data_IF_629997496047
#
_entry.id   IF_629997496047
#
_cell.length_a   1.000
_cell.length_b   1.000
_cell.length_c   1.000
_cell.angle_alpha   90.00
_cell.angle_beta   90.00
_cell.angle_gamma   90.00
#
_symmetry.space_group_name_H-M   'P 1'
#
loop_
_entity.id
_entity.type
_entity.pdbx_description
1 polymer ?
#
# COMPACT_ATOMS: atom_id res chain seq x y z
N UNK A 1 8.85 -1.16 -11.97
CA UNK A 1 9.90 -2.40 -12.47
C UNK A 1 11.33 -1.57 -11.77
N UNK A 2 11.33 -0.44 -12.58
CA UNK A 2 13.20 0.04 -11.82
C UNK A 2 12.68 0.79 -10.53
N UNK A 3 13.63 0.42 -9.64
CA UNK A 3 13.52 1.30 -8.03
C UNK A 3 13.76 2.57 -8.15
N UNK A 4 14.61 2.90 -7.11
CA UNK A 4 15.26 4.22 -6.72
C UNK A 4 16.72 4.10 -6.19
N UNK A 5 17.47 4.91 -6.27
CA UNK A 5 18.84 4.53 -5.51
C UNK A 5 18.67 6.09 -4.88
N UNK A 6 19.97 5.80 -3.64
CA UNK A 6 20.37 6.72 -2.93
C UNK A 6 21.47 6.68 -3.57
N UNK A 7 22.42 8.43 -3.81
CA UNK A 7 23.74 9.01 -3.31
C UNK A 7 24.13 8.84 -1.84
N UNK A 8 24.98 7.74 -1.72
CA UNK A 8 25.10 7.34 0.32
C UNK A 8 25.81 8.66 0.78
N UNK A 9 27.07 9.43 -0.05
CA UNK A 9 27.67 9.96 0.70
C UNK A 9 27.12 11.48 0.42
N UNK A 10 26.26 12.05 -0.56
CA UNK A 10 25.31 13.15 -0.31
C UNK A 10 24.29 12.81 0.40
N UNK A 11 23.65 11.62 0.73
CA UNK A 11 22.49 11.70 1.29
C UNK A 11 22.88 11.26 2.69
N UNK A 12 24.29 10.50 3.12
CA UNK A 12 24.18 10.58 4.65
C UNK A 12 24.67 11.91 5.56
N UNK A 13 25.64 12.40 4.43
CA UNK A 13 25.93 13.76 5.07
C UNK A 13 24.96 14.79 5.32
N UNK A 14 23.79 14.95 4.33
CA UNK A 14 22.64 15.94 4.84
C UNK A 14 21.54 15.41 5.00
N UNK A 15 21.29 13.99 5.21
CA UNK A 15 19.80 13.43 5.88
C UNK A 15 20.13 12.69 6.73
N UNK A 16 19.15 12.83 7.91
CA UNK A 16 19.13 11.64 8.70
C UNK A 16 18.49 10.40 8.48
N UNK A 17 17.92 10.37 7.46
CA UNK A 17 16.91 9.04 6.89
C UNK A 17 18.06 7.92 6.48
N UNK A 18 19.28 8.17 6.16
CA UNK A 18 20.25 7.25 6.27
C UNK A 18 20.48 5.99 7.21
N UNK A 19 20.71 7.01 8.50
CA UNK A 19 20.97 6.24 9.70
C UNK A 19 20.18 5.55 10.23
N UNK A 20 18.54 5.81 10.04
CA UNK A 20 17.86 5.11 10.40
C UNK A 20 17.44 3.90 9.48
N UNK A 21 17.89 3.84 8.34
CA UNK A 21 17.97 2.78 7.54
C UNK A 21 19.23 1.36 7.96
N UNK A 22 20.19 1.91 8.41
CA UNK A 22 21.28 1.33 8.81
C UNK A 22 20.65 1.26 9.82
N UNK A 23 20.61 1.62 10.96
CA UNK A 23 20.06 1.15 12.35
C UNK A 23 19.21 -0.45 12.48
N UNK A 24 18.38 -0.38 10.98
CA UNK A 24 17.95 -1.74 10.34
C UNK A 24 18.61 -2.98 9.39
N UNK A 25 19.98 -2.24 9.35
CA UNK A 25 20.79 -2.94 8.41
C UNK A 25 19.57 -3.10 6.93
N UNK A 26 19.18 -1.94 6.80
CA UNK A 26 18.57 -1.97 5.25
C UNK A 26 19.00 -1.12 4.35
N UNK A 27 20.33 -0.85 4.52
CA UNK A 27 21.29 0.15 2.89
C UNK A 27 21.62 -1.08 1.99
N UNK A 28 22.01 -2.46 2.36
CA UNK A 28 21.74 -3.68 1.30
C UNK A 28 20.63 -3.22 0.32
N UNK A 29 19.68 -2.85 0.76
CA UNK A 29 18.27 -3.07 -0.07
C UNK A 29 17.68 -1.69 -1.02
N UNK A 30 18.55 -0.60 -0.04
CA UNK A 30 18.00 0.40 -0.81
C UNK A 30 19.06 0.72 -1.86
N UNK A 31 20.17 0.32 -1.94
CA UNK A 31 21.84 0.87 -3.17
C UNK A 31 21.75 -0.30 -3.90
N UNK A 32 20.68 -0.95 -3.93
CA UNK A 32 20.90 -2.29 -5.39
C UNK A 32 20.74 -1.20 -6.77
N UNK A 33 22.10 -1.58 -7.46
CA UNK A 33 22.16 -0.66 -8.71
C UNK A 33 22.03 -1.08 -9.98
N UNK A 34 21.66 -3.27 -10.06
CA UNK A 34 21.93 -4.29 -10.86
C UNK A 34 20.68 -3.52 -11.79
N UNK A 35 21.05 -3.79 -13.19
CA UNK A 35 20.11 -3.99 -14.13
C UNK A 35 19.03 -4.89 -13.88
N UNK A 36 17.78 -4.59 -14.48
CA UNK A 36 16.45 -5.35 -14.52
C UNK A 36 15.82 -5.83 -15.90
N UNK A 37 15.62 -7.19 -15.73
CA UNK A 37 15.57 -7.68 -17.32
C UNK A 37 14.09 -8.30 -17.67
N UNK A 38 12.94 -7.03 -18.22
CA UNK A 38 11.84 -7.10 -18.13
C UNK A 38 11.29 -8.06 -18.73
N UNK A 39 11.62 -8.64 -19.80
CA UNK A 39 11.26 -10.50 -20.01
C UNK A 39 11.33 -11.34 -19.11
N UNK A 40 12.59 -11.59 -18.58
CA UNK A 40 12.75 -12.41 -17.47
C UNK A 40 11.81 -11.91 -16.44
N UNK A 41 11.66 -11.03 -15.79
CA UNK A 41 10.44 -10.62 -14.65
C UNK A 41 9.25 -10.74 -15.05
N UNK A 42 9.01 -10.72 -16.05
CA UNK A 42 7.34 -11.16 -16.63
C UNK A 42 7.40 -12.49 -16.80
N UNK A 43 8.45 -13.17 -17.13
CA UNK A 43 8.36 -14.27 -17.18
C UNK A 43 8.44 -14.97 -15.38
N UNK A 44 9.01 -14.81 -14.54
CA UNK A 44 8.70 -14.89 -13.55
C UNK A 44 7.64 -14.79 -12.82
N UNK A 45 6.50 -13.31 -13.29
CA UNK A 45 5.55 -13.38 -12.18
C UNK A 45 4.81 -14.78 -12.98
N UNK A 46 4.98 -14.54 -14.58
CA UNK A 46 3.78 -15.10 -15.33
C UNK A 46 3.38 -16.86 -14.31
N UNK A 47 4.79 -17.44 -13.88
CA UNK A 47 4.40 -18.48 -13.22
C UNK A 47 4.91 -18.55 -11.64
N UNK A 48 4.90 -17.64 -10.98
CA UNK A 48 4.52 -17.23 -9.80
C UNK A 48 3.19 -18.28 -9.23
N UNK A 49 3.86 -18.63 -7.81
CA UNK A 49 2.91 -20.00 -7.53
C UNK A 49 3.08 -19.56 -6.20
N UNK A 50 2.33 -19.56 -5.21
CA UNK A 50 2.26 -19.71 -3.66
C UNK A 50 2.41 -21.33 -3.28
N UNK A 51 3.28 -21.07 -2.16
CA UNK A 51 4.05 -22.37 -1.77
C UNK A 51 3.21 -22.42 -0.10
N UNK A 52 2.05 -22.65 -0.09
CA UNK A 52 1.82 -22.78 1.43
C UNK A 52 1.20 -24.35 1.83
N UNK A 53 2.54 -25.01 2.84
CA UNK A 53 1.79 -26.05 2.99
C UNK A 53 1.27 -26.07 4.24
N UNK A 54 0.54 -26.65 5.08
CA UNK A 54 0.28 -26.71 6.38
C UNK A 54 1.40 -26.76 7.62
N UNK A 55 2.18 -25.89 7.82
CA UNK A 55 3.05 -26.08 9.00
C UNK A 55 4.27 -25.29 8.20
N UNK A 56 4.42 -24.67 7.05
CA UNK A 56 5.87 -24.50 6.42
C UNK A 56 5.81 -22.60 6.17
N UNK A 57 6.37 -22.10 6.29
CA UNK A 57 7.12 -20.81 6.11
C UNK A 57 6.05 -20.03 4.77
N UNK A 58 5.87 -19.31 4.60
CA UNK A 58 5.46 -18.66 3.37
C UNK A 58 6.28 -18.96 2.47
N UNK A 59 6.48 -19.47 1.47
CA UNK A 59 7.12 -19.32 0.35
C UNK A 59 6.68 -19.10 -0.78
N UNK A 60 7.21 -18.42 -1.98
CA UNK A 60 6.67 -18.57 -3.69
C UNK A 60 7.31 -19.71 -4.12
N UNK A 61 6.75 -19.98 -5.61
CA UNK A 61 7.75 -20.93 -6.40
C UNK A 61 7.90 -19.81 -7.79
N UNK A 62 8.66 -19.96 -8.66
CA UNK A 62 8.29 -19.50 -9.67
C UNK A 62 8.76 -20.52 -10.87
N UNK A 63 8.83 -20.66 -12.24
CA UNK A 63 9.65 -20.97 -13.74
C UNK A 63 10.05 -19.88 -14.39
N UNK A 64 11.40 -20.10 -14.52
CA UNK A 64 12.47 -18.82 -15.57
C UNK A 64 12.98 -19.76 -16.41
N UNK A 65 13.00 -19.38 -17.71
CA UNK A 65 13.67 -20.05 -18.52
C UNK A 65 13.96 -21.72 -18.28
N UNK A 66 12.62 -22.12 -18.06
CA UNK A 66 12.62 -24.06 -17.43
C UNK A 66 13.22 -24.02 -15.81
N UNK A 67 14.10 -23.13 -15.84
CA UNK A 67 14.61 -23.53 -14.12
C UNK A 67 13.40 -23.17 -12.86
N UNK A 68 13.49 -24.29 -11.98
CA UNK A 68 12.55 -23.65 -11.23
C UNK A 68 13.28 -23.31 -9.79
N UNK A 69 12.35 -22.33 -9.36
CA UNK A 69 13.07 -21.39 -8.19
C UNK A 69 11.97 -21.40 -6.84
N UNK A 70 12.52 -21.88 -5.41
CA UNK A 70 11.93 -21.70 -4.69
C UNK A 70 12.75 -20.70 -3.36
N UNK A 71 11.54 -19.53 -2.99
CA UNK A 71 12.04 -18.32 -2.60
C UNK A 71 10.92 -18.25 -1.20
N UNK A 72 11.76 -18.63 0.08
CA UNK A 72 11.34 -18.25 1.49
C UNK A 72 11.86 -16.90 1.81
N UNK A 73 11.64 -16.23 2.88
CA UNK A 73 11.97 -15.06 3.48
C UNK A 73 13.51 -14.94 3.93
N UNK A 74 14.01 -16.35 4.39
CA UNK A 74 15.06 -16.64 4.93
C UNK A 74 16.42 -16.57 3.46
N UNK A 75 15.84 -17.21 2.41
CA UNK A 75 16.78 -17.33 1.15
C UNK A 75 16.95 -16.08 0.76
N UNK A 76 15.60 -15.48 0.61
CA UNK A 76 15.41 -13.34 0.34
C UNK A 76 16.34 -12.88 1.14
N UNK A 77 16.68 -12.94 1.89
CA UNK A 77 16.88 -12.06 3.05
C UNK A 77 18.46 -12.45 2.50
N UNK A 78 19.13 -14.17 2.80
CA UNK A 78 20.27 -14.40 1.92
C UNK A 78 20.78 -13.57 0.90
N UNK A 79 20.44 -13.53 -0.14
CA UNK A 79 20.50 -12.90 -1.63
C UNK A 79 20.45 -11.39 -1.57
N UNK A 80 19.59 -10.75 -0.30
CA UNK A 80 19.40 -9.33 -0.44
C UNK A 80 20.73 -8.65 0.81
N UNK A 81 21.13 -9.72 1.90
CA UNK A 81 22.16 -9.21 2.82
C UNK A 81 21.62 -8.59 3.62
N UNK A 82 19.89 -8.55 3.94
CA UNK A 82 19.29 -7.87 5.10
C UNK A 82 18.78 -9.14 6.30
N UNK A 83 18.12 -8.39 7.40
CA UNK A 83 17.53 -9.19 8.19
C UNK A 83 16.02 -10.06 7.89
N UNK A 84 16.08 -11.10 8.66
CA UNK A 84 14.55 -11.63 7.88
C UNK A 84 13.93 -12.22 9.73
N UNK A 85 14.66 -11.43 10.43
CA UNK A 85 13.83 -11.51 11.92
C UNK A 85 13.20 -10.29 12.00
N UNK A 86 12.24 -10.41 12.84
CA UNK A 86 11.64 -9.12 13.52
C UNK A 86 9.68 -9.54 13.47
N UNK A 87 9.01 -8.23 13.31
CA UNK A 87 7.67 -8.46 13.54
C UNK A 87 7.48 -8.69 12.07
N UNK A 88 5.98 -8.89 11.68
CA UNK A 88 5.70 -8.94 10.54
C UNK A 88 4.24 -8.53 10.55
N UNK A 89 3.77 -7.65 9.33
CA UNK A 89 2.36 -7.24 9.59
C UNK A 89 2.19 -7.45 8.10
N UNK A 90 1.00 -7.54 7.34
CA UNK A 90 0.49 -7.09 5.78
C UNK A 90 -0.62 -6.50 5.77
N UNK A 91 -1.11 -5.49 6.62
CA UNK A 91 -2.60 -5.40 6.54
C UNK A 91 -2.36 -3.56 5.53
N UNK A 92 -3.34 -3.39 5.12
CA UNK A 92 -3.59 -2.49 4.24
C UNK A 92 -4.78 -1.69 4.35
N UNK A 93 -5.83 -1.63 5.20
CA UNK A 93 -7.45 -1.45 5.70
C UNK A 93 -7.67 -0.82 7.02
N UNK A 94 -6.79 -1.33 7.81
CA UNK A 94 -6.89 -1.21 9.03
C UNK A 94 -5.14 -0.74 9.63
N UNK A 95 -5.43 -0.21 11.19
CA UNK A 95 -4.21 0.10 11.65
C UNK A 95 -3.52 -0.87 12.09
N UNK A 96 -2.12 -1.41 12.02
CA UNK A 96 -2.16 -2.77 12.51
C UNK A 96 -1.91 -2.78 14.19
N UNK A 97 -2.11 -3.88 14.49
CA UNK A 97 -2.34 -4.15 16.09
C UNK A 97 -0.98 -4.83 16.40
N UNK A 98 0.20 -4.49 17.10
CA UNK A 98 1.06 -4.50 17.27
C UNK A 98 1.10 -3.91 18.75
N UNK A 99 2.23 -4.43 19.27
CA UNK A 99 2.44 -4.20 20.82
C UNK A 99 3.41 -3.08 20.55
N UNK A 100 3.29 -1.39 20.96
CA UNK A 100 4.12 -0.34 20.95
C UNK A 100 3.42 0.33 19.73
N UNK A 101 2.76 -0.27 19.41
CA UNK A 101 2.53 0.61 18.21
C UNK A 101 0.72 1.55 18.47
N UNK A 102 1.02 2.74 18.73
CA UNK A 102 -0.30 3.83 18.34
C UNK A 102 0.19 4.72 16.55
N UNK A 103 -0.84 4.86 16.34
CA UNK A 103 -1.29 5.84 15.07
C UNK A 103 -1.30 7.04 15.42
N UNK A 104 -1.68 7.69 17.01
CA UNK A 104 -1.18 8.97 17.21
C UNK A 104 0.23 9.50 17.63
N UNK A 105 0.71 8.46 17.91
CA UNK A 105 2.05 8.49 18.30
C UNK A 105 2.93 8.87 17.10
N UNK A 106 2.85 8.01 16.34
CA UNK A 106 3.58 7.92 15.11
C UNK A 106 2.91 9.14 13.91
N UNK A 107 1.68 9.26 14.00
CA UNK A 107 1.08 10.66 13.31
C UNK A 107 1.74 12.04 13.88
N UNK A 108 2.23 11.94 15.72
CA UNK A 108 2.90 13.14 16.01
C UNK A 108 4.05 13.75 15.81
N UNK A 109 4.84 12.08 15.26
CA UNK A 109 6.20 12.50 14.94
C UNK A 109 6.11 12.88 13.11
N UNK A 110 5.04 12.38 12.18
CA UNK A 110 5.17 12.44 10.79
C UNK A 110 4.77 14.40 10.21
N UNK A 111 3.72 14.77 11.60
CA UNK A 111 2.92 15.88 11.52
C UNK A 111 3.04 17.12 12.87
N UNK A 112 4.19 17.13 13.19
CA UNK A 112 4.20 17.69 14.53
C UNK A 112 3.86 18.90 14.99
N UNK A 113 3.12 19.79 13.63
CA UNK A 113 2.68 20.74 14.00
C UNK A 113 1.16 20.78 13.15
N UNK A 114 0.50 19.57 13.60
CA UNK A 114 -0.96 19.91 12.88
C UNK A 114 -2.09 19.34 14.00
N UNK A 115 -2.65 20.56 14.47
CA UNK A 115 -3.42 20.37 15.69
C UNK A 115 -4.92 19.52 15.21
N UNK A 116 -4.84 18.90 14.14
CA UNK A 116 -6.40 18.34 13.55
C UNK A 116 -5.42 17.09 13.19
N UNK A 117 -4.52 16.47 13.92
CA UNK A 117 -3.65 14.81 13.67
C UNK A 117 -4.68 13.89 14.33
N UNK A 118 -5.48 12.94 13.23
CA UNK A 118 -5.95 11.91 14.11
C UNK A 118 -5.98 10.59 12.89
N UNK A 119 -5.97 9.68 13.52
CA UNK A 119 -5.90 8.46 12.38
C UNK A 119 -6.44 7.82 11.62
N UNK A 120 -7.90 8.72 11.59
CA UNK A 120 -8.97 8.77 10.25
C UNK A 120 -8.51 9.16 9.18
N UNK A 121 -7.76 10.25 9.46
CA UNK A 121 -8.03 11.57 8.57
C UNK A 121 -6.77 10.79 7.15
N UNK A 122 -7.31 11.77 5.88
CA UNK A 122 -6.13 11.74 5.37
C UNK A 122 -4.50 12.00 4.92
N UNK A 123 -3.34 11.34 4.71
CA UNK A 123 -2.53 11.20 5.48
C UNK A 123 -1.50 11.98 4.35
N UNK A 124 -1.01 12.83 4.17
CA UNK A 124 -0.35 13.41 2.67
C UNK A 124 0.99 13.84 2.88
N UNK A 125 1.62 13.60 1.63
CA UNK A 125 3.38 13.65 1.89
C UNK A 125 3.89 15.21 1.72
N UNK A 126 3.24 15.77 1.74
CA UNK A 126 3.35 17.69 1.27
C UNK A 126 3.68 18.63 2.56
N UNK A 127 3.14 17.74 4.21
CA UNK A 127 2.92 17.87 5.05
C UNK A 127 4.38 17.82 5.40
N UNK A 128 5.21 16.41 5.46
CA UNK A 128 6.16 15.65 5.51
C UNK A 128 7.30 16.45 5.71
N UNK A 129 8.34 16.24 7.00
CA UNK A 129 9.69 16.97 6.94
C UNK A 129 10.30 15.96 5.77
N UNK A 130 11.57 16.89 5.06
CA UNK A 130 12.32 16.42 3.80
C UNK A 130 12.81 15.04 4.40
N UNK A 131 13.18 14.70 5.29
CA UNK A 131 13.68 13.32 5.92
C UNK A 131 12.82 12.16 5.76
N UNK A 132 11.24 12.90 6.28
CA UNK A 132 9.97 11.74 6.49
C UNK A 132 9.95 11.29 4.61
N UNK A 133 9.92 12.51 3.70
CA UNK A 133 9.27 12.47 2.58
C UNK A 133 10.16 11.41 1.72
N UNK A 134 11.26 11.48 1.97
CA UNK A 134 12.54 10.66 1.37
C UNK A 134 12.53 9.49 1.81
N UNK A 135 12.27 9.38 2.78
CA UNK A 135 11.84 7.99 3.58
C UNK A 135 10.62 7.07 3.00
N UNK A 136 9.40 8.11 3.04
CA UNK A 136 8.49 7.37 2.22
C UNK A 136 8.43 7.06 0.96
N UNK A 137 9.55 8.25 -0.03
CA UNK A 137 9.61 7.55 -1.08
C UNK A 137 10.55 6.98 -1.50
N UNK A 138 11.53 6.31 -0.50
CA UNK A 138 11.93 5.01 -0.40
C UNK A 138 11.04 4.16 -0.19
N UNK A 139 10.30 3.73 0.75
CA UNK A 139 9.25 3.15 1.33
C UNK A 139 8.64 2.79 -0.40
N UNK A 140 7.92 3.64 -1.05
CA UNK A 140 7.25 3.22 -2.11
C UNK A 140 7.79 2.84 -3.18
N UNK A 141 8.89 2.85 -3.27
CA UNK A 141 9.60 2.40 -4.43
C UNK A 141 10.63 1.52 -4.87
N UNK A 142 11.11 0.99 -3.28
CA UNK A 142 12.30 -0.24 -3.30
C UNK A 142 10.97 -1.19 -1.98
N UNK A 143 10.40 -0.78 -1.19
CA UNK A 143 10.54 -1.42 0.01
C UNK A 143 8.81 -1.89 -0.34
N UNK A 144 8.15 -1.47 -0.44
CA UNK A 144 6.93 -1.79 -1.17
C UNK A 144 6.01 -0.49 -1.89
N UNK A 145 6.05 -1.43 -3.18
CA UNK A 145 6.32 -0.52 -4.24
C UNK A 145 4.16 -0.39 -5.07
N UNK A 146 4.11 0.65 -4.66
CA UNK A 146 2.41 1.27 -5.33
C UNK A 146 2.51 1.87 -6.41
N UNK A 147 1.87 1.21 -7.11
CA UNK A 147 1.47 1.35 -8.65
C UNK A 147 0.62 2.63 -8.68
N UNK A 148 0.37 3.85 -7.21
CA UNK A 148 -0.90 4.76 -7.41
C UNK A 148 0.31 6.29 -7.13
N UNK A 149 -0.77 7.20 -7.37
CA UNK A 149 0.19 8.58 -6.88
C UNK A 149 1.05 8.45 -5.50
N UNK A 150 1.75 9.37 -5.36
CA UNK A 150 2.77 9.11 -4.29
C UNK A 150 2.52 10.51 -3.28
N UNK A 151 1.17 10.95 -3.54
CA UNK A 151 0.87 12.11 -2.65
C UNK A 151 0.37 11.83 -1.30
N UNK A 152 -0.27 10.71 -1.10
CA UNK A 152 -0.52 10.08 -0.23
C UNK A 152 0.19 8.89 0.74
N UNK A 153 -0.20 8.43 2.09
CA UNK A 153 0.64 7.73 2.71
C UNK A 153 -0.47 6.60 3.19
N UNK A 154 -0.67 5.57 2.78
CA UNK A 154 -1.23 4.39 3.11
C UNK A 154 -1.15 3.67 4.67
N UNK A 155 -1.43 3.46 5.43
CA UNK A 155 -1.67 3.12 6.67
C UNK A 155 -0.38 2.07 6.73
N UNK A 156 -0.25 0.68 6.02
CA UNK A 156 0.90 0.40 5.90
C UNK A 156 2.02 0.68 5.89
N UNK A 157 2.48 2.15 5.10
CA UNK A 157 3.53 2.85 4.79
C UNK A 157 4.06 3.75 5.72
N UNK A 158 3.36 4.02 7.11
CA UNK A 158 3.11 4.75 8.04
C UNK A 158 3.78 3.85 9.16
N UNK A 159 3.06 2.78 9.13
CA UNK A 159 3.34 1.24 9.78
C UNK A 159 4.86 0.94 9.48
N UNK A 160 5.70 0.92 8.14
CA UNK A 160 6.58 0.95 8.04
C UNK A 160 7.61 2.08 8.46
N UNK A 161 7.36 2.99 8.07
CA UNK A 161 8.06 4.27 8.63
C UNK A 161 8.00 4.18 10.01
N UNK A 162 7.35 3.98 11.17
CA UNK A 162 7.00 3.70 12.38
C UNK A 162 8.41 2.31 12.99
N UNK A 163 8.24 1.76 11.90
CA UNK A 163 9.33 0.47 12.35
C UNK A 163 10.94 1.12 12.37
N UNK A 164 10.52 1.66 10.55
CA UNK A 164 11.80 2.26 10.73
C UNK A 164 12.36 3.85 11.59
N UNK A 165 12.00 4.20 11.94
CA UNK A 165 12.02 5.42 13.49
C UNK A 165 12.21 5.26 14.41
N UNK A 166 11.57 3.97 14.75
CA UNK A 166 11.29 3.44 16.25
C UNK A 166 12.31 2.21 16.41
N UNK A 167 13.02 1.89 15.16
CA UNK A 167 14.04 0.83 15.29
C UNK A 167 13.74 -0.63 15.79
N UNK A 168 12.46 -0.87 14.94
CA UNK A 168 11.94 -1.85 15.44
C UNK A 168 12.14 -3.04 14.08
N UNK A 169 12.90 -4.39 14.68
CA UNK A 169 12.60 -5.08 13.88
C UNK A 169 11.56 -5.43 12.65
N UNK A 170 11.95 -5.47 11.29
CA UNK A 170 10.56 -5.99 10.63
C UNK A 170 11.13 -6.84 9.57
N UNK A 171 10.50 -7.86 9.35
CA UNK A 171 10.90 -8.83 8.38
C UNK A 171 10.40 -8.47 6.73
N UNK A 172 11.46 -7.58 6.74
CA UNK A 172 11.31 -6.72 4.75
C UNK A 172 11.07 -8.02 3.87
N UNK A 173 11.97 -9.01 4.11
CA UNK A 173 12.16 -10.36 3.33
C UNK A 173 10.13 -10.65 2.92
N UNK A 174 9.87 -11.41 3.99
CA UNK A 174 8.51 -11.85 4.07
C UNK A 174 7.50 -10.62 3.43
N UNK A 175 8.06 -9.38 3.45
CA UNK A 175 7.18 -8.16 2.65
C UNK A 175 7.07 -7.99 1.92
N UNK A 176 8.43 -8.21 1.27
CA UNK A 176 8.75 -8.61 -0.59
C UNK A 176 7.86 -9.29 -1.02
N UNK A 177 8.35 -10.57 -0.16
CA UNK A 177 7.63 -11.81 -1.27
C UNK A 177 5.93 -11.92 -0.80
N UNK A 178 5.62 -11.20 -0.02
CA UNK A 178 3.71 -10.60 0.10
C UNK A 178 3.40 -9.67 -0.81
N UNK A 179 3.94 -8.78 -1.10
CA UNK A 179 4.31 -7.82 -2.19
C UNK A 179 3.99 -8.40 -3.71
N UNK A 180 5.25 -9.43 -3.75
CA UNK A 180 5.07 -9.99 -5.21
C UNK A 180 4.11 -10.58 -5.58
N UNK A 181 3.12 -11.30 -4.38
CA UNK A 181 2.14 -12.15 -4.85
C UNK A 181 0.95 -11.23 -5.03
N UNK A 182 1.09 -10.34 -4.23
CA UNK A 182 -0.27 -9.04 -4.12
C UNK A 182 -0.13 -8.34 -5.37
N UNK A 183 1.00 -8.06 -6.08
CA UNK A 183 0.91 -7.17 -7.16
C UNK A 183 0.73 -8.47 -8.58
N UNK A 184 0.55 -9.54 -8.67
CA UNK A 184 0.26 -10.53 -9.46
C UNK A 184 -0.98 -10.98 -9.06
N UNK A 185 -1.70 -10.87 -7.79
CA UNK A 185 -3.25 -11.63 -7.73
C UNK A 185 -4.25 -10.21 -8.30
N UNK A 186 -3.59 -9.42 -7.85
CA UNK A 186 -3.95 -7.91 -8.31
C UNK A 186 -4.09 -7.36 -9.84
N UNK A 187 -3.07 -8.23 -10.78
CA UNK A 187 -3.19 -8.01 -12.13
C UNK A 187 -2.91 -6.64 -12.36
N UNK A 188 -2.09 -5.89 -11.38
CA UNK A 188 -1.35 -4.73 -11.49
C UNK A 188 -0.60 -4.62 -13.08
N UNK A 189 -0.88 -3.50 -13.10
CA UNK A 189 -0.34 -2.95 -14.78
C UNK A 189 1.48 -2.94 -14.50
N UNK A 190 1.75 -2.88 -13.48
CA UNK A 190 3.37 -2.99 -12.74
C UNK A 190 3.87 -3.81 -12.45
N UNK A 191 4.80 -4.66 -12.61
CA UNK A 191 5.55 -5.55 -11.59
C UNK A 191 6.53 -5.11 -10.77
N UNK A 192 6.57 -5.03 -9.55
CA UNK A 192 7.73 -4.95 -9.05
C UNK A 192 9.29 -5.06 -8.96
N UNK A 193 10.01 -5.07 -8.11
CA UNK A 193 11.12 -5.47 -7.63
C UNK A 193 11.79 -5.97 -8.49
N UNK A 194 12.00 -5.51 -10.07
CA UNK A 194 12.51 -5.48 -11.12
C UNK A 194 14.38 -5.83 -11.20
N UNK A 195 14.57 -5.03 -10.21
CA UNK A 195 16.62 -5.20 -9.67
C UNK A 195 16.62 -6.47 -8.70
N UNK A 196 15.55 -6.60 -7.77
CA UNK A 196 15.87 -7.82 -7.03
C UNK A 196 15.96 -8.97 -7.41
N UNK A 197 15.20 -9.12 -8.81
CA UNK A 197 15.06 -10.53 -9.40
C UNK A 197 16.01 -10.56 -9.94
N UNK A 198 16.64 -9.70 -10.25
CA UNK A 198 18.08 -10.02 -11.32
C UNK A 198 18.86 -10.40 -10.07
N UNK A 199 19.05 -10.15 -9.04
CA UNK A 199 19.77 -10.63 -7.96
C UNK A 199 19.28 -12.41 -7.46
N UNK A 200 17.99 -12.44 -7.45
CA UNK A 200 17.69 -13.83 -7.49
C UNK A 200 17.49 -14.81 -8.31
N UNK A 201 17.75 -14.16 -9.86
CA UNK A 201 18.46 -14.81 -10.99
C UNK A 201 19.92 -15.28 -10.91
N UNK A 202 20.55 -14.55 -10.84
CA UNK A 202 21.77 -14.70 -10.01
C UNK A 202 22.51 -15.65 -9.51
N UNK A 203 21.80 -15.52 -8.07
CA UNK A 203 21.27 -16.47 -7.43
C UNK A 203 20.99 -18.39 -7.63
N UNK A 204 20.33 -17.97 -8.30
CA UNK A 204 19.78 -19.47 -9.46
C UNK A 204 20.57 -19.70 -10.79
N UNK A 205 21.58 -19.51 -10.99
CA UNK A 205 22.25 -19.42 -12.11
C UNK A 205 21.45 -18.87 -13.37
N UNK A 206 20.17 -18.33 -13.20
CA UNK A 206 19.66 -17.87 -14.63
C UNK A 206 20.78 -17.40 -15.48
N UNK A 207 20.89 -17.62 -16.66
CA UNK A 207 21.50 -16.78 -17.98
C UNK A 207 20.42 -15.62 -18.09
N UNK A 208 21.30 -14.87 -18.06
CA UNK A 208 21.06 -13.64 -18.45
C UNK A 208 22.08 -13.09 -19.42
N UNK A 209 22.62 -13.61 -20.16
CA UNK A 209 23.26 -13.50 -21.12
C UNK A 209 22.61 -13.38 -22.54
N UNK A 210 22.25 -12.31 -23.57
CA UNK A 210 21.68 -12.15 -24.62
C UNK A 210 20.07 -11.40 -24.05
N UNK A 211 19.77 -11.22 -22.84
CA UNK A 211 18.28 -10.83 -22.38
C UNK A 211 18.88 -9.24 -22.42
N UNK A 212 17.64 -8.12 -22.73
CA UNK A 212 17.77 -6.97 -23.01
C UNK A 212 17.45 -5.96 -21.14
N UNK A 213 18.92 -5.80 -20.87
CA UNK A 213 18.99 -5.19 -19.54
C UNK A 213 18.21 -3.68 -19.43
N UNK A 214 17.67 -3.59 -18.65
CA UNK A 214 17.35 -1.56 -18.34
C UNK A 214 17.82 -1.40 -17.15
N UNK A 215 18.69 -0.30 -17.27
CA UNK A 215 19.36 0.16 -16.04
C UNK A 215 18.62 1.50 -15.40
N UNK A 216 18.70 1.67 -14.16
CA UNK A 216 18.47 2.38 -13.80
C UNK A 216 18.86 4.33 -14.44
N UNK A 217 18.12 5.21 -14.58
CA UNK A 217 18.49 6.67 -15.00
C UNK A 217 19.27 7.46 -13.79
N UNK A 218 19.92 8.26 -14.33
CA UNK A 218 20.41 9.09 -13.03
C UNK A 218 19.59 10.21 -12.36
N UNK A 219 18.43 10.24 -12.92
CA UNK A 219 17.03 10.72 -12.24
C UNK A 219 16.38 9.84 -11.23
N UNK A 220 16.74 8.80 -11.45
CA UNK A 220 16.73 7.71 -10.25
C UNK A 220 17.06 7.29 -9.21
N UNK A 221 17.91 8.15 -9.04
CA UNK A 221 19.07 8.03 -7.96
C UNK A 221 18.89 9.37 -7.32
N UNK A 222 18.47 9.75 -5.51
CA UNK A 222 18.66 10.83 -4.99
C UNK A 222 19.58 11.93 -4.64
N UNK A 223 20.13 12.30 -5.32
CA UNK A 223 21.13 13.29 -5.47
C UNK A 223 20.57 14.55 -5.51
N UNK A 224 21.52 15.54 -5.07
CA UNK A 224 21.27 17.37 -4.74
C UNK A 224 20.13 17.66 -6.30
N UNK A 225 20.67 16.75 -7.37
CA UNK A 225 20.29 17.82 -8.14
C UNK A 225 18.51 16.95 -8.64
N UNK A 226 18.18 15.98 -8.37
CA UNK A 226 17.02 15.33 -7.74
C UNK A 226 16.14 15.82 -6.93
N UNK A 227 16.86 16.16 -6.12
CA UNK A 227 16.29 17.22 -5.17
C UNK A 227 15.88 18.27 -5.42
N UNK A 228 16.64 19.08 -5.75
CA UNK A 228 16.13 20.20 -6.32
C UNK A 228 14.89 20.18 -7.50
N UNK A 229 15.05 18.83 -8.23
CA UNK A 229 13.82 18.81 -9.09
C UNK A 229 12.61 18.43 -8.33
N UNK A 230 12.39 18.02 -7.22
CA UNK A 230 11.75 17.89 -6.57
C UNK A 230 10.99 19.36 -5.49
N UNK A 231 11.69 19.83 -5.78
CA UNK A 231 11.53 21.41 -5.30
C UNK A 231 11.82 21.50 -3.85
N UNK A 232 13.00 20.75 -3.60
CA UNK A 232 13.55 21.17 -2.43
C UNK A 232 15.13 21.83 -2.89
N UNK A 233 15.06 22.89 -2.26
CA UNK A 233 15.91 24.06 -2.33
C UNK A 233 17.04 24.00 -0.74
N UNK A 234 18.17 24.37 -0.43
CA UNK A 234 18.71 24.64 0.34
C UNK A 234 19.40 26.29 0.05
N UNK A 235 19.03 26.98 1.09
CA UNK A 235 19.00 28.04 1.55
C UNK A 235 19.45 28.54 3.22
N UNK A 236 20.45 29.10 2.86
CA UNK A 236 21.24 29.73 4.16
C UNK A 236 21.58 28.43 4.88
N UNK A 237 22.24 27.80 4.85
CA UNK A 237 21.95 26.00 5.27
C UNK A 237 20.28 25.29 5.66
N UNK A 238 19.55 25.95 5.72
CA UNK A 238 17.98 25.33 5.65
C UNK A 238 17.36 24.80 4.50
N UNK A 239 16.89 23.73 3.80
CA UNK A 239 16.56 22.93 3.50
C UNK A 239 14.56 23.46 3.51
N UNK A 240 14.39 24.29 2.29
CA UNK A 240 12.71 24.58 2.41
C UNK A 240 12.05 23.72 1.35
N UNK A 241 11.29 24.05 1.18
CA UNK A 241 10.11 23.67 0.34
C UNK A 241 10.08 24.04 -0.90
N UNK A 242 10.00 24.57 -1.64
CA UNK A 242 9.87 25.64 -2.67
C UNK A 242 9.11 25.25 -3.84
N UNK A 243 7.62 24.78 -3.65
CA UNK A 243 6.62 24.73 -4.46
C UNK A 243 7.03 25.18 -6.31
N UNK A 244 6.76 24.37 -6.73
CA UNK A 244 7.07 25.06 -8.83
C UNK A 244 5.89 25.66 -8.99
N UNK A 245 5.88 27.15 -8.84
CA UNK A 245 4.45 27.31 -9.20
C UNK A 245 3.93 27.06 -10.61
N UNK A 246 3.43 26.76 -11.05
CA UNK A 246 2.30 26.43 -12.35
C UNK A 246 3.19 26.22 -13.38
N UNK A 247 3.50 24.77 -13.98
CA UNK A 247 3.77 24.60 -15.17
C UNK A 247 2.49 24.27 -15.89
N UNK A 248 2.20 24.33 -16.52
CA UNK A 248 0.49 24.26 -17.60
C UNK A 248 0.74 22.78 -17.84
N UNK A 249 -0.14 22.37 -18.46
CA UNK A 249 -0.29 20.43 -18.50
C UNK A 249 0.35 20.06 -19.66
N UNK A 250 1.62 18.93 -18.76
CA UNK A 250 2.08 18.23 -19.65
C UNK A 250 1.57 17.50 -20.69
N UNK A 251 1.82 18.64 -22.27
CA UNK A 251 1.27 17.98 -23.28
C UNK A 251 2.10 16.21 -23.29
N UNK A 252 1.06 15.69 -23.55
CA UNK A 252 1.48 14.16 -23.93
C UNK A 252 2.81 14.50 -24.94
N UNK A 253 3.89 13.87 -25.03
CA UNK A 253 4.97 13.57 -25.82
C UNK A 253 4.84 12.18 -26.07
N UNK A 254 3.91 11.68 -26.59
CA UNK A 254 3.90 10.37 -27.45
C UNK A 254 4.85 10.78 -28.56
N UNK A 255 5.50 9.88 -29.03
CA UNK A 255 6.07 9.46 -30.09
C UNK A 255 5.88 9.92 -31.57
N UNK A 256 6.49 11.22 -31.62
CA UNK A 256 6.97 11.57 -33.06
C UNK A 256 8.25 10.76 -33.46
N UNK A 257 8.20 9.62 -33.87
CA UNK A 257 8.96 9.49 -34.81
C UNK A 257 8.69 9.62 -36.60
N UNK A 258 10.00 9.72 -36.78
CA UNK A 258 9.88 9.93 -38.44
C UNK A 258 8.55 9.64 -39.30
N UNK A 259 7.88 10.34 -40.05
CA UNK A 259 7.61 10.40 -41.42
C UNK A 259 7.78 11.57 -42.37
N UNK A 260 7.43 11.37 -43.65
CA UNK A 260 8.55 13.06 -44.65
C UNK A 260 7.33 13.60 -45.37
N UNK A 261 7.66 14.74 -45.85
CA UNK A 261 6.64 16.02 -45.95
C UNK A 261 6.04 15.85 -47.44
N UNK A 262 4.74 15.80 -47.71
CA UNK A 262 4.47 16.07 -48.92
C UNK A 262 2.74 16.00 -48.47
N UNK A 263 1.64 16.61 -49.05
CA UNK A 263 1.38 18.00 -49.38
C UNK A 263 0.14 18.49 -49.18
N UNK A 264 0.19 20.16 -49.43
CA UNK A 264 -1.11 20.59 -49.62
C UNK A 264 -2.70 20.20 -48.68
N UNK A 265 -3.39 21.36 -48.29
CA UNK A 265 -3.59 22.78 -48.99
C UNK A 265 -4.12 23.85 -47.96
N UNK A 266 -3.58 24.96 -47.81
CA UNK A 266 -4.63 26.05 -47.12
C UNK A 266 -6.28 26.16 -47.37
N UNK A 267 -6.99 27.73 -46.94
CA UNK A 267 -6.42 28.41 -45.95
C UNK A 267 -7.74 28.83 -44.96
N UNK A 268 -7.37 29.50 -44.00
CA UNK A 268 -8.34 29.94 -43.03
C UNK A 268 -9.45 31.48 -43.82
N UNK A 269 -10.53 31.55 -43.14
CA UNK A 269 -11.26 32.76 -43.40
C UNK A 269 -11.75 33.62 -41.93
N UNK A 270 -11.89 34.35 -41.63
CA UNK A 270 -12.30 35.41 -40.85
C UNK A 270 -13.17 36.23 -41.07
N UNK A 271 -14.07 36.93 -39.94
CA UNK A 271 -15.15 38.01 -40.04
C UNK A 271 -16.00 38.49 -41.40
N UNK A 272 -17.02 39.11 -41.12
CA UNK A 272 -17.24 40.24 -39.82
C UNK A 272 -18.50 40.04 -39.15
N UNK A 273 -18.86 41.42 -38.66
CA UNK A 273 -19.73 41.95 -37.68
C UNK A 273 -20.58 42.50 -39.18
N UNK A 274 -21.32 42.94 -38.66
CA UNK A 274 -22.02 44.71 -38.85
C UNK A 274 -22.55 45.81 -37.23
N UNK A 275 -22.07 46.72 -37.40
CA UNK A 275 -21.98 47.76 -36.42
C UNK A 275 -24.31 47.90 -36.54
N UNK A 276 -24.16 48.58 -35.20
CA UNK A 276 -24.48 49.34 -34.29
C UNK A 276 -25.58 49.95 -33.55
N UNK A 277 -26.32 50.42 -32.76
CA UNK A 277 -25.01 51.81 -31.73
C UNK A 277 -25.90 51.51 -30.23
N UNK A 278 -24.84 52.74 -29.11
CA UNK A 278 -25.04 53.22 -27.81
C UNK A 278 -26.82 53.00 -27.27
N UNK A 279 -26.53 52.46 -26.34
CA UNK A 279 -27.27 53.61 -24.80
C UNK A 279 -26.69 53.00 -23.52
N UNK A 280 -25.98 53.44 -22.63
CA UNK A 280 -26.20 53.69 -21.00
C UNK A 280 -27.02 53.72 -20.58
N UNK A 281 -27.53 52.62 -19.79
CA UNK A 281 -28.73 52.32 -19.44
C UNK A 281 -28.49 50.86 -18.36
N UNK A 282 -28.02 51.37 -16.82
CA UNK A 282 -28.46 50.59 -15.62
C UNK A 282 -29.39 49.44 -15.47
N UNK A 283 -28.74 48.46 -15.21
CA UNK A 283 -30.22 47.57 -14.26
C UNK A 283 -29.01 46.29 -14.12
N UNK A 284 -28.54 46.53 -12.75
CA UNK A 284 -27.55 45.35 -12.11
C UNK A 284 -28.19 44.52 -11.77
N UNK A 285 -29.90 44.67 -11.81
CA UNK A 285 -31.28 43.56 -10.53
C UNK A 285 -31.01 42.52 -11.59
N UNK A 286 -31.32 42.29 -12.98
CA UNK A 286 -31.62 41.26 -13.75
C UNK A 286 -30.56 40.19 -13.81
N UNK A 287 -28.84 40.52 -13.40
CA UNK A 287 -27.58 39.98 -13.49
C UNK A 287 -27.91 38.87 -12.25
N UNK A 288 -28.39 40.10 -11.11
CA UNK A 288 -28.35 39.42 -9.88
C UNK A 288 -29.59 38.14 -9.31
N UNK A 289 -30.49 38.48 -9.93
CA UNK A 289 -32.17 37.24 -9.83
C UNK A 289 -31.60 36.00 -11.01
N UNK A 290 -30.88 36.05 -11.85
CA UNK A 290 -30.59 34.93 -12.46
C UNK A 290 -29.56 33.69 -11.59
N UNK A 291 -28.33 34.70 -11.20
CA UNK A 291 -27.23 34.00 -9.82
C UNK A 291 -28.04 33.40 -8.88
N UNK A 292 -29.12 34.53 -8.34
CA UNK A 292 -29.74 33.79 -6.97
C UNK A 292 -30.71 32.85 -7.75
N UNK A 293 -31.20 32.13 -8.69
CA UNK A 293 -32.58 31.29 -9.02
C UNK A 293 -31.33 30.23 -9.21
N UNK A 294 -29.75 30.40 -10.17
CA UNK A 294 -28.82 29.58 -10.20
C UNK A 294 -28.86 28.60 -8.68
N UNK A 295 -28.81 29.43 -7.90
CA UNK A 295 -27.55 29.32 -6.36
C UNK A 295 -28.83 28.61 -5.47
N UNK A 296 -30.04 29.01 -5.61
CA UNK A 296 -31.32 27.81 -5.31
C UNK A 296 -31.25 26.75 -6.11
N UNK A 297 -31.45 26.81 -7.13
CA UNK A 297 -31.44 25.43 -7.65
C UNK A 297 -30.35 24.53 -7.29
N UNK A 298 -29.09 25.12 -6.98
CA UNK A 298 -28.15 24.40 -6.79
C UNK A 298 -28.23 23.85 -5.71
N UNK A 299 -28.65 24.46 -4.50
CA UNK A 299 -28.76 24.03 -3.21
C UNK A 299 -30.17 23.38 -3.21
N UNK A 300 -31.29 23.44 -3.74
CA UNK A 300 -32.01 22.23 -3.90
C UNK A 300 -31.65 20.66 -4.33
N UNK A 301 -30.85 21.08 -5.34
CA UNK A 301 -30.10 19.48 -5.19
C UNK A 301 -29.43 19.08 -4.83
N UNK A 302 -28.78 19.98 -3.86
CA UNK A 302 -28.09 19.37 -3.15
C UNK A 302 -28.93 18.97 -1.74
N UNK A 303 -29.67 19.41 -1.38
CA UNK A 303 -30.55 19.02 -0.44
C UNK A 303 -31.29 17.49 -0.97
N UNK A 304 -31.71 17.50 -1.86
CA UNK A 304 -32.32 15.93 -2.29
C UNK A 304 -31.16 15.20 -2.33
N UNK A 305 -29.86 15.14 -2.90
CA UNK A 305 -28.32 14.77 -2.70
C UNK A 305 -28.49 14.26 -0.95
N UNK A 306 -28.39 15.06 -0.17
CA UNK A 306 -28.29 14.55 1.12
C UNK A 306 -29.05 13.55 1.69
N UNK A 307 -30.28 13.73 1.24
CA UNK A 307 -31.91 13.27 1.89
C UNK A 307 -31.66 11.73 0.88
N UNK A 308 -30.95 12.04 -0.21
CA UNK A 308 -30.76 10.24 -0.67
C UNK A 308 -29.74 9.64 0.05
N UNK A 309 -28.35 10.43 0.44
CA UNK A 309 -27.39 9.84 1.61
C UNK A 309 -28.22 9.02 2.36
N UNK A 310 -29.03 9.97 2.98
CA UNK A 310 -29.49 9.43 4.67
C UNK A 310 -30.13 8.25 4.34
N UNK A 311 -31.30 8.22 3.54
CA UNK A 311 -31.66 7.50 3.20
C UNK A 311 -30.82 5.96 2.75
N UNK A 312 -30.29 5.91 2.18
CA UNK A 312 -28.97 5.08 2.15
C UNK A 312 -28.54 4.47 3.47
N UNK A 313 -27.76 5.55 3.96
CA UNK A 313 -27.37 5.13 5.38
C UNK A 313 -28.37 4.61 6.26
N UNK A 314 -29.72 4.93 6.32
CA UNK A 314 -30.54 4.16 6.87
C UNK A 314 -30.93 2.78 6.58
N UNK A 315 -30.93 2.55 5.51
CA UNK A 315 -30.66 1.11 5.04
C UNK A 315 -29.77 0.19 5.38
N UNK A 316 -28.43 0.93 5.22
CA UNK A 316 -27.10 0.30 5.76
C UNK A 316 -26.85 -0.33 7.01
N UNK A 317 -27.71 0.62 7.95
CA UNK A 317 -27.98 0.80 8.95
C UNK A 317 -29.27 -0.63 9.51
N UNK A 318 -29.94 -0.98 8.67
CA UNK A 318 -30.79 -1.78 9.04
C UNK A 318 -30.17 -3.37 8.01
N UNK A 319 -29.43 -2.99 7.13
CA UNK A 319 -28.94 -4.33 6.93
C UNK A 319 -27.37 -4.93 7.97
N UNK A 320 -26.94 -4.40 8.71
CA UNK A 320 -26.07 -3.97 9.64
C UNK A 320 -26.61 -4.77 10.73
N UNK A 321 -27.71 -4.06 11.13
CA UNK A 321 -28.07 -5.25 12.40
C UNK A 321 -28.94 -6.67 11.78
N UNK A 322 -29.47 -6.73 10.64
CA UNK A 322 -29.67 -7.94 10.31
C UNK A 322 -28.81 -9.13 10.28
N UNK A 323 -27.17 -8.54 9.82
CA UNK A 323 -26.08 -9.15 9.95
C UNK A 323 -25.14 -9.34 11.26
N UNK A 324 -25.65 -8.74 11.61
CA UNK A 324 -25.23 -8.73 13.20
C UNK A 324 -26.14 -10.30 14.04
N UNK A 325 -27.27 -9.68 14.24
CA UNK A 325 -28.01 -10.81 14.31
C UNK A 325 -27.68 -12.30 13.92
N UNK A 326 -27.85 -12.35 12.32
CA UNK A 326 -27.24 -13.58 11.93
C UNK A 326 -25.57 -14.75 12.79
N UNK A 327 -24.61 -13.25 12.79
CA UNK A 327 -23.56 -13.56 13.62
C UNK A 327 -23.82 -14.16 14.63
N UNK A 328 -24.87 -13.63 15.28
CA UNK A 328 -24.75 -14.19 17.20
C UNK A 328 -25.56 -15.38 17.01
N UNK A 329 -26.12 -16.44 15.94
CA UNK A 329 -26.68 -17.02 15.89
C UNK A 329 -25.82 -18.77 15.47
N UNK A 330 -25.08 -17.71 14.50
CA UNK A 330 -23.61 -18.89 13.86
C UNK A 330 -22.87 -19.25 15.19
N UNK A 331 -22.66 -18.51 16.04
CA UNK A 331 -21.39 -18.46 16.98
C UNK A 331 -22.16 -19.49 18.20
N UNK A 332 -23.46 -19.37 18.15
CA UNK A 332 -24.05 -20.23 19.26
C UNK A 332 -24.02 -22.02 18.53
N UNK A 333 -24.44 -21.77 17.35
CA UNK A 333 -24.75 -23.18 16.33
C UNK A 333 -23.36 -23.78 16.29
N UNK A 334 -21.89 -22.84 16.21
CA UNK A 334 -20.61 -23.78 16.23
C UNK A 334 -20.26 -23.79 17.16
N UNK A 335 -20.87 -22.99 18.73
CA UNK A 335 -20.05 -23.64 19.91
C UNK A 335 -20.98 -25.01 20.62
N UNK A 336 -22.07 -24.98 20.10
CA UNK A 336 -22.44 -26.16 20.23
C UNK A 336 -22.14 -27.74 19.36
N UNK A 337 -21.82 -27.69 18.46
CA UNK A 337 -21.79 -28.13 17.46
C UNK A 337 -19.96 -28.65 17.51
N UNK A 338 -19.01 -27.60 18.27
CA UNK A 338 -17.70 -28.40 18.76
C UNK A 338 -18.21 -28.54 20.57
N UNK A 339 -18.85 -29.12 21.12
CA UNK A 339 -19.02 -29.50 22.49
C UNK A 339 -19.71 -30.47 22.14
N UNK A 340 -20.58 -30.95 21.07
CA UNK A 340 -20.82 -31.86 20.77
C UNK A 340 -19.79 -33.14 20.05
N UNK A 341 -19.11 -32.48 19.09
CA UNK A 341 -17.97 -33.14 18.73
C UNK A 341 -16.67 -33.38 19.90
N UNK A 342 -16.53 -32.37 20.62
CA UNK A 342 -15.33 -32.59 21.68
C UNK A 342 -15.73 -33.68 22.60
N UNK A 343 -17.28 -33.47 23.12
CA UNK A 343 -17.59 -34.82 23.89
C UNK A 343 -17.28 -36.11 22.90
N UNK A 344 -17.57 -36.16 21.88
CA UNK A 344 -17.71 -37.61 21.24
C UNK A 344 -16.09 -38.32 20.70
N UNK A 345 -15.11 -37.35 20.89
CA UNK A 345 -13.93 -37.13 21.20
C UNK A 345 -13.28 -38.18 22.20
N UNK A 346 -13.79 -37.23 23.24
CA UNK A 346 -13.57 -38.33 24.39
C UNK A 346 -14.07 -39.42 25.07
N UNK A 347 -15.19 -39.92 24.16
CA UNK A 347 -15.51 -41.53 24.66
C UNK A 347 -14.59 -42.42 23.33
N UNK A 348 -14.69 -41.57 22.16
CA UNK A 348 -13.80 -42.71 21.51
C UNK A 348 -12.06 -42.57 22.28
N UNK A 349 -11.42 -41.85 22.95
CA UNK A 349 -10.45 -41.88 23.58
C UNK A 349 -10.04 -42.65 24.85
N UNK A 350 -11.93 -42.55 25.14
CA UNK A 350 -11.62 -43.17 26.75
C UNK A 350 -11.93 -44.86 26.41
N UNK A 351 -12.36 -45.33 24.92
CA UNK A 351 -12.62 -46.46 24.65
C UNK A 351 -11.51 -47.17 24.12
N UNK A 352 -10.62 -46.17 23.36
CA UNK A 352 -9.17 -46.36 22.84
C UNK A 352 -8.21 -46.70 24.13
N UNK A 353 -8.31 -45.90 25.04
CA UNK A 353 -7.65 -46.61 26.16
C UNK A 353 -8.18 -47.91 27.06
N UNK A 354 -9.24 -48.27 27.19
CA UNK A 354 -9.91 -49.20 27.47
C UNK A 354 -9.26 -50.65 26.84
N UNK A 355 -9.23 -49.84 25.30
CA UNK A 355 -8.35 -51.49 25.01
C UNK A 355 -6.89 -51.82 24.76
N UNK A 356 -6.36 -50.72 25.93
CA UNK A 356 -4.83 -50.95 25.74
C UNK A 356 -4.08 -50.47 24.74
N UNK A 357 -5.03 -49.58 23.74
CA UNK A 357 -4.39 -49.33 22.56
C UNK A 357 -3.43 -48.37 22.73
N UNK A 358 -3.72 -46.76 23.78
CA UNK A 358 -3.31 -45.95 23.82
C UNK A 358 -2.57 -46.14 25.48
N UNK A 359 -1.84 -45.10 26.54
CA UNK A 359 -1.68 -45.35 27.38
C UNK A 359 -2.05 -44.86 28.25
N UNK A 360 -2.48 -43.27 28.15
CA UNK A 360 -3.19 -42.80 29.74
C UNK A 360 -4.09 -42.05 28.57
N UNK A 361 -5.71 -41.58 29.35
CA UNK A 361 -6.40 -40.19 28.70
C UNK A 361 -6.49 -38.98 29.92
N UNK A 362 -5.98 -38.17 29.04
CA UNK A 362 -5.92 -36.60 29.57
C UNK A 362 -7.71 -36.47 30.64
N UNK A 363 -7.47 -36.53 31.58
CA UNK A 363 -8.54 -35.99 32.13
C UNK A 363 -8.42 -33.85 31.96
N UNK A 364 -9.36 -33.47 30.94
CA UNK A 364 -9.15 -32.30 30.97
C UNK A 364 -9.99 -31.96 31.85
N UNK A 365 -10.76 -30.79 32.80
CA UNK A 365 -11.58 -30.31 33.59
C UNK A 365 -13.06 -30.00 33.53
N UNK A 366 -13.15 -29.85 31.88
CA UNK A 366 -14.51 -29.71 31.87
C UNK A 366 -16.09 -30.49 31.57
N UNK A 367 -15.78 -31.67 32.74
CA UNK A 367 -16.82 -32.72 32.98
C UNK A 367 -18.03 -32.68 34.04
N UNK A 368 -17.72 -31.59 34.61
CA UNK A 368 -19.30 -31.00 35.48
C UNK A 368 -19.83 -30.62 34.95
N UNK A 369 -21.26 -31.73 34.90
CA UNK A 369 -22.60 -32.04 34.23
C UNK A 369 -23.06 -30.64 35.28
N UNK A 370 -23.08 -29.74 34.85
CA UNK A 370 -24.20 -28.68 35.28
C UNK A 370 -25.63 -29.31 34.75
N UNK A 371 -26.14 -29.88 35.18
CA UNK A 371 -27.72 -29.87 35.40
C UNK A 371 -28.41 -29.75 35.59
N UNK A 372 -29.47 -29.02 34.82
CA UNK A 372 -30.72 -28.52 34.40
C UNK A 372 -31.65 -27.55 35.79
N UNK A 373 -32.16 -26.97 35.56
CA UNK A 373 -33.17 -26.06 36.48
C UNK A 373 -32.89 -25.39 37.62
N UNK A 374 -33.14 -24.02 37.08
CA UNK A 374 -34.01 -23.20 38.25
C UNK A 374 -34.84 -22.43 37.01
N UNK A 375 -36.07 -22.35 36.36
CA UNK A 375 -37.11 -21.11 36.62
C UNK A 375 -37.32 -20.10 37.02
N UNK A 376 -37.02 -18.95 36.61
CA UNK A 376 -37.63 -17.60 37.53
C UNK A 376 -39.48 -17.55 37.81
N UNK A 377 -39.43 -18.07 39.04
CA UNK A 377 -40.73 -17.72 39.91
C UNK A 377 -41.32 -16.06 39.39
N UNK A 378 -42.36 -15.97 39.24
CA UNK A 378 -43.55 -14.68 39.22
C UNK A 378 -43.35 -14.00 40.61
N UNK A 379 -43.16 -12.75 40.65
CA UNK A 379 -43.34 -12.28 41.76
C UNK A 379 -43.30 -10.74 41.16
#
# INVERSE_FOLDING_TARGET
MGGRNIDFDFCSSEFSFVSWLDDLHLLPLVQISNPFYIKLVKDFYSNLKMVSAQNEEFAVTSVVKGQRMYLDARILASILHIPHTGIYVFEHKKWSEVEGFHPNQILSVLYPNDPNIHPNMALTTNRLSVDHRLLHHLIVHQILPTGGGYAKLSRMQVFIMWCILSKIEFCFPLLILKTMVRAFSQKKSVLPYGFILTLIFLHYHIPLEGEISTMLKKEDTYNKSTLNRMGWKKEQGVRTYCPRADQAPRIAREEQEDNPPWEQTAPAQSAPTPAQPHAEGTSSSTDYDRMMEFMQTKFAAMEASLNEINSRFNRLEGDHKVIQKDFQHIDGTIFYDLKVTKRRLKRMERKLAQSKTIDQCEETSGDESASDVSTPAES
#
